data_IF_820897542542
#
_entry.id   IF_820897542542
#
_cell.length_a   1.000
_cell.length_b   1.000
_cell.length_c   1.000
_cell.angle_alpha   90.00
_cell.angle_beta   90.00
_cell.angle_gamma   90.00
#
_symmetry.space_group_name_H-M   'P 1'
#
loop_
_entity.id
_entity.type
_entity.pdbx_description
1 polymer ?
#
# COMPACT_ATOMS: atom_id res chain seq x y z
N UNK A 1 -6.23 -18.62 -16.89
CA UNK A 1 -4.66 -18.65 -15.71
C UNK A 1 -4.63 -17.27 -15.32
N UNK A 2 -4.31 -16.16 -16.04
CA UNK A 2 -4.46 -14.99 -16.06
C UNK A 2 -5.92 -14.43 -15.54
N UNK A 3 -6.78 -14.25 -15.92
CA UNK A 3 -8.09 -14.54 -15.89
C UNK A 3 -8.60 -14.60 -14.64
N UNK A 4 -7.85 -16.18 -13.94
CA UNK A 4 -8.53 -16.75 -12.38
C UNK A 4 -7.77 -15.83 -11.72
N UNK A 5 -6.06 -15.25 -12.02
CA UNK A 5 -5.58 -14.31 -10.77
C UNK A 5 -6.30 -13.14 -10.55
N UNK A 6 -6.72 -12.67 -11.75
CA UNK A 6 -7.83 -11.25 -11.76
C UNK A 6 -8.86 -11.29 -10.87
N UNK A 7 -9.65 -12.75 -11.10
CA UNK A 7 -10.42 -13.15 -10.25
C UNK A 7 -10.37 -13.32 -9.12
N UNK A 8 -9.66 -14.16 -8.46
CA UNK A 8 -8.78 -14.06 -7.00
C UNK A 8 -8.23 -12.59 -6.52
N UNK A 9 -7.89 -12.17 -7.11
CA UNK A 9 -7.22 -10.45 -7.38
C UNK A 9 -8.65 -9.63 -6.46
N UNK A 10 -9.84 -9.61 -7.18
CA UNK A 10 -10.79 -8.91 -6.86
C UNK A 10 -11.47 -9.60 -6.00
N UNK A 11 -11.91 -10.80 -5.98
CA UNK A 11 -12.76 -11.27 -4.78
C UNK A 11 -12.11 -11.10 -3.16
N UNK A 12 -10.47 -11.09 -3.04
CA UNK A 12 -9.71 -10.65 -2.45
C UNK A 12 -9.96 -8.94 -1.50
N UNK A 13 -10.07 -8.24 -3.12
CA UNK A 13 -9.65 -7.12 -2.80
C UNK A 13 -11.53 -6.58 -2.20
N UNK A 14 -12.38 -7.25 -2.63
CA UNK A 14 -14.12 -7.03 -2.36
C UNK A 14 -13.98 -6.94 -0.77
N UNK A 15 -13.81 -8.18 -0.41
CA UNK A 15 -13.29 -8.82 0.89
C UNK A 15 -13.06 -7.94 1.89
N UNK A 16 -11.92 -7.63 1.56
CA UNK A 16 -10.86 -5.90 2.07
C UNK A 16 -11.77 -4.98 1.99
N UNK A 17 -12.16 -4.65 1.31
CA UNK A 17 -13.03 -3.45 1.10
C UNK A 17 -14.18 -3.40 2.29
N UNK A 18 -14.61 -4.49 2.13
CA UNK A 18 -16.33 -4.93 3.27
C UNK A 18 -15.53 -5.10 4.74
N UNK A 19 -14.60 -6.30 4.95
CA UNK A 19 -14.83 -6.50 6.24
C UNK A 19 -13.01 -6.14 6.73
N UNK A 20 -12.96 -5.49 7.97
CA UNK A 20 -11.67 -5.67 8.66
C UNK A 20 -11.38 -7.16 8.90
N UNK A 21 -10.44 -7.66 8.74
CA UNK A 21 -9.47 -8.77 9.12
C UNK A 21 -8.29 -8.58 9.72
N UNK A 22 -7.94 -8.49 10.85
CA UNK A 22 -6.57 -7.86 11.95
C UNK A 22 -6.06 -8.96 12.14
N UNK A 23 -6.00 -10.75 11.35
CA UNK A 23 -5.22 -11.76 11.48
C UNK A 23 -4.89 -12.01 10.46
N UNK A 24 -3.47 -12.56 10.20
CA UNK A 24 -2.54 -12.54 8.83
C UNK A 24 -3.36 -14.10 8.04
N UNK A 25 -3.99 -13.81 7.17
CA UNK A 25 -5.04 -15.23 6.14
C UNK A 25 -4.32 -16.00 5.75
N UNK A 26 -4.99 -17.61 5.91
CA UNK A 26 -4.54 -18.44 4.84
C UNK A 26 -4.70 -18.94 3.54
N UNK A 27 -3.92 -19.92 2.97
CA UNK A 27 -4.47 -20.12 1.67
C UNK A 27 -5.88 -20.93 2.07
N UNK A 28 -5.87 -21.15 2.83
CA UNK A 28 -7.75 -21.71 2.82
C UNK A 28 -8.29 -20.83 2.80
N UNK A 29 -8.40 -19.85 3.87
CA UNK A 29 -9.56 -18.76 3.75
C UNK A 29 -9.50 -17.94 2.07
N UNK A 30 -8.15 -17.57 1.78
CA UNK A 30 -8.21 -16.94 0.84
C UNK A 30 -9.10 -17.75 -0.19
N UNK A 31 -8.85 -19.91 0.00
CA UNK A 31 -9.62 -20.14 -1.10
C UNK A 31 -11.18 -19.97 -1.04
N UNK A 32 -12.01 -19.94 0.46
CA UNK A 32 -13.17 -19.98 0.62
C UNK A 32 -13.46 -18.02 -0.07
N UNK A 33 -12.89 -17.66 0.07
CA UNK A 33 -13.14 -16.39 -0.86
C UNK A 33 -13.30 -15.92 -1.68
N UNK A 34 -12.14 -16.61 -2.23
CA UNK A 34 -12.42 -16.47 -4.06
C UNK A 34 -13.03 -17.61 -4.54
N UNK A 35 -13.76 -18.57 -3.90
CA UNK A 35 -14.77 -19.69 -3.98
C UNK A 35 -13.57 -20.60 -5.29
N UNK A 36 -12.38 -20.95 -5.01
CA UNK A 36 -11.19 -21.83 -5.61
C UNK A 36 -10.61 -22.79 -4.37
N UNK A 37 -9.88 -24.14 -5.10
CA UNK A 37 -9.28 -24.81 -4.28
C UNK A 37 -7.99 -24.20 -3.51
N UNK A 38 -7.77 -24.37 -2.42
CA UNK A 38 -6.28 -24.25 -1.97
C UNK A 38 -4.49 -24.68 -2.80
N UNK A 39 -5.10 -25.48 -3.41
CA UNK A 39 -4.05 -25.57 -4.45
C UNK A 39 -3.91 -24.65 -5.59
N UNK A 40 -5.24 -24.79 -5.83
CA UNK A 40 -5.31 -23.72 -7.65
C UNK A 40 -4.75 -22.13 -6.97
N UNK A 41 -4.96 -21.72 -5.84
CA UNK A 41 -3.97 -20.90 -5.44
C UNK A 41 -2.71 -20.53 -4.85
N UNK A 42 -2.27 -21.81 -4.27
CA UNK A 42 -1.07 -22.08 -4.33
C UNK A 42 -0.08 -22.22 -5.61
N UNK A 43 -0.83 -22.85 -6.82
CA UNK A 43 -0.13 -22.72 -7.65
C UNK A 43 0.03 -21.19 -8.78
N UNK A 44 -1.15 -20.67 -8.43
CA UNK A 44 -1.00 -19.04 -8.59
C UNK A 44 0.05 -18.18 -7.98
N UNK A 45 0.07 -18.29 -6.63
CA UNK A 45 0.77 -17.12 -5.63
C UNK A 45 2.51 -18.48 -4.82
N UNK A 46 3.32 -17.97 -4.75
CA UNK A 46 3.96 -19.21 -4.27
C UNK A 46 3.90 -18.20 -3.06
N UNK A 47 3.90 -17.60 -2.55
CA UNK A 47 3.59 -17.70 -1.18
C UNK A 47 2.50 -16.58 -0.99
N UNK A 48 1.79 -16.48 0.09
CA UNK A 48 1.14 -15.23 0.80
C UNK A 48 1.45 -13.69 0.30
N UNK A 49 2.73 -13.78 0.39
CA UNK A 49 3.96 -12.41 -0.02
C UNK A 49 3.73 -12.12 -1.17
N UNK A 50 3.77 -12.47 -2.36
CA UNK A 50 3.94 -12.33 -3.67
C UNK A 50 2.19 -11.89 -3.93
N UNK A 51 0.92 -12.60 -3.00
CA UNK A 51 -0.79 -12.70 -3.09
C UNK A 51 -1.09 -10.80 -2.49
N UNK A 52 -0.25 -10.37 -1.46
CA UNK A 52 -0.70 -9.36 -1.03
C UNK A 52 0.50 -7.96 -1.61
N UNK A 53 1.29 -8.19 -2.37
CA UNK A 53 2.49 -7.56 -3.60
C UNK A 53 1.70 -7.46 -4.76
N UNK A 54 0.80 -8.13 -5.06
CA UNK A 54 0.44 -7.93 -6.71
C UNK A 54 -0.99 -7.38 -5.96
N UNK A 55 -2.20 -7.57 -5.00
CA UNK A 55 -2.62 -6.18 -4.39
C UNK A 55 -2.34 -5.12 -4.52
N UNK A 56 -0.73 -5.10 -3.62
CA UNK A 56 -0.57 -3.57 -3.29
C UNK A 56 -0.65 -3.05 -5.42
N UNK A 57 0.47 -3.79 -5.54
CA UNK A 57 0.61 -3.13 -6.91
C UNK A 57 -0.22 -2.95 -7.79
N UNK A 58 -1.73 -3.72 -8.41
CA UNK A 58 -2.36 -3.79 -9.32
C UNK A 58 -3.41 -2.70 -8.82
N UNK A 59 -4.27 -2.85 -7.40
CA UNK A 59 -5.72 -2.26 -6.90
C UNK A 59 -4.97 -1.03 -6.18
N UNK A 60 -3.94 -0.64 -5.27
CA UNK A 60 -3.58 0.88 -4.51
C UNK A 60 -2.35 1.12 -5.67
N UNK A 61 -1.20 0.73 -6.08
CA UNK A 61 -0.22 1.56 -6.32
C UNK A 61 -0.47 2.04 -7.95
N UNK A 62 -1.02 1.25 -8.86
CA UNK A 62 -1.11 1.31 -10.25
C UNK A 62 -2.51 2.57 -10.14
N UNK A 63 -2.88 2.51 -9.24
CA UNK A 63 -4.31 3.73 -9.14
C UNK A 63 -3.79 4.78 -8.63
N UNK A 64 -2.65 5.21 -7.60
CA UNK A 64 -2.02 5.98 -6.96
C UNK A 64 -1.55 6.85 -7.72
N UNK A 65 -0.21 6.24 -8.91
CA UNK A 65 0.59 6.56 -9.39
C UNK A 65 0.27 7.26 -10.56
N UNK A 66 -1.46 6.85 -11.25
CA UNK A 66 -1.78 7.83 -12.50
C UNK A 66 -1.98 8.95 -12.31
N UNK A 67 -1.69 9.41 -13.56
CA UNK A 67 -1.93 10.80 -13.59
C UNK A 67 -0.94 11.72 -12.65
N UNK A 68 -0.13 11.83 -11.98
CA UNK A 68 0.85 11.97 -11.54
C UNK A 68 1.73 12.59 -11.89
N UNK A 69 1.78 13.76 -11.95
CA UNK A 69 2.81 15.01 -12.68
C UNK A 69 4.31 15.16 -11.38
N UNK A 70 3.24 15.50 -10.16
CA UNK A 70 4.90 16.02 -9.52
C UNK A 70 4.31 15.00 -7.88
N UNK A 71 5.37 15.20 -7.06
CA UNK A 71 5.09 14.21 -6.04
C UNK A 71 4.31 14.51 -5.08
N UNK A 72 3.56 16.29 -4.61
CA UNK A 72 2.86 16.29 -4.19
C UNK A 72 1.58 15.85 -4.59
N UNK A 73 1.29 15.70 -5.74
CA UNK A 73 -0.13 14.84 -6.67
C UNK A 73 -0.07 13.29 -6.15
N UNK A 74 0.85 12.80 -6.14
CA UNK A 74 1.23 11.29 -5.35
C UNK A 74 0.98 11.33 -3.89
N UNK A 75 0.96 12.49 -3.12
CA UNK A 75 0.71 12.44 -2.07
C UNK A 75 -0.49 12.53 -1.94
N UNK A 76 -1.41 13.08 -2.44
CA UNK A 76 -2.68 13.79 -2.41
C UNK A 76 -3.46 12.39 -2.99
N UNK A 77 -3.09 11.99 -4.48
CA UNK A 77 -3.80 10.74 -4.72
C UNK A 77 -3.76 9.60 -3.78
N UNK A 78 -2.54 9.58 -2.80
CA UNK A 78 -2.51 8.79 -2.11
C UNK A 78 -3.49 8.39 -0.75
N UNK A 79 -3.67 9.75 0.19
CA UNK A 79 -4.26 10.15 0.70
C UNK A 79 -5.51 10.17 0.48
N UNK A 80 -6.16 10.25 -0.56
CA UNK A 80 -7.37 10.45 -1.39
C UNK A 80 -7.92 8.95 -1.56
N UNK A 81 -6.60 8.22 -1.62
CA UNK A 81 -7.24 6.27 -1.99
C UNK A 81 -7.22 5.32 -0.70
N UNK A 82 -6.59 6.41 0.78
CA UNK A 82 -6.47 5.47 1.67
C UNK A 82 -8.08 6.03 2.28
N UNK A 83 -8.46 7.41 2.30
CA UNK A 83 -9.88 7.94 2.93
C UNK A 83 -10.93 7.30 2.06
N UNK A 84 -10.64 7.12 0.50
CA UNK A 84 -11.97 6.26 0.21
C UNK A 84 -11.46 4.93 0.12
N UNK A 85 -10.92 4.47 0.59
CA UNK A 85 -10.34 2.56 0.58
C UNK A 85 -9.84 2.40 1.64
N UNK A 86 -10.55 2.81 3.06
CA UNK A 86 -9.75 2.67 4.57
C UNK A 86 -9.45 0.97 4.63
N UNK A 87 -10.66 0.55 5.27
CA UNK A 87 -11.06 -1.27 5.49
C UNK A 87 -9.45 -1.76 4.42
N UNK A 88 -9.63 -1.68 3.08
CA UNK A 88 -9.00 -2.16 2.12
C UNK A 88 -7.67 -1.79 2.61
N UNK A 89 -7.49 -0.87 2.84
CA UNK A 89 -5.88 -0.16 3.06
C UNK A 89 -5.85 -1.17 4.78
N UNK A 90 -5.90 -0.45 5.87
CA UNK A 90 -6.09 -1.90 6.69
C UNK A 90 -5.74 -2.84 6.71
N UNK A 91 -6.60 -4.10 5.80
CA UNK A 91 -6.02 -5.19 5.56
C UNK A 91 -5.11 -5.16 5.20
N UNK A 92 -4.54 -4.57 4.07
CA UNK A 92 -3.27 -4.80 3.51
C UNK A 92 -2.19 -4.40 4.76
N UNK A 93 -2.39 -3.63 5.32
CA UNK A 93 -1.39 -3.11 6.51
C UNK A 93 -1.60 -4.57 7.31
N UNK A 94 -2.48 -4.98 7.47
CA UNK A 94 -2.13 -6.26 8.79
C UNK A 94 -1.81 -6.76 7.93
N UNK A 95 -2.50 -7.37 7.05
CA UNK A 95 -1.75 -8.94 6.34
C UNK A 95 -0.10 -8.79 5.71
N UNK A 96 0.47 -7.74 5.80
CA UNK A 96 1.74 -7.26 5.45
C UNK A 96 2.88 -6.98 6.44
N UNK A 97 2.25 -6.47 7.67
CA UNK A 97 2.65 -6.27 8.73
C UNK A 97 4.18 -7.13 9.32
N UNK A 98 3.77 -8.17 8.90
CA UNK A 98 4.71 -9.44 9.43
C UNK A 98 5.72 -10.02 8.02
N UNK A 99 5.69 -9.47 7.44
CA UNK A 99 6.27 -9.88 6.05
C UNK A 99 6.77 -9.13 4.76
N UNK A 100 5.89 -7.47 4.66
CA UNK A 100 6.20 -6.75 4.16
C UNK A 100 7.99 -6.24 4.61
N UNK A 101 9.57 -6.81 3.70
CA UNK A 101 10.39 -6.09 3.62
C UNK A 101 10.09 -4.74 3.94
N UNK A 102 10.60 -4.30 4.99
CA UNK A 102 10.43 -2.19 5.09
C UNK A 102 11.37 -2.12 4.09
N UNK A 103 12.33 -2.74 3.62
CA UNK A 103 13.44 -2.39 2.46
C UNK A 103 12.92 -3.03 1.01
N UNK A 104 11.24 -3.58 0.63
CA UNK A 104 10.67 -3.46 -0.48
C UNK A 104 9.97 -1.67 -0.86
N UNK A 105 9.28 -1.59 0.80
CA UNK A 105 8.74 0.15 0.45
C UNK A 105 9.49 0.99 0.73
N UNK A 106 10.64 0.82 0.86
CA UNK A 106 12.13 1.72 0.88
C UNK A 106 12.33 1.80 -0.64
N UNK A 107 12.52 0.99 -0.93
CA UNK A 107 13.23 0.79 -3.03
C UNK A 107 12.07 1.06 -3.54
N UNK A 108 10.34 1.19 -3.20
CA UNK A 108 9.19 1.89 -4.45
C UNK A 108 9.52 3.47 -4.02
N UNK A 109 9.27 3.92 -2.95
CA UNK A 109 9.69 5.18 -2.55
C UNK A 109 10.60 6.05 -2.87
N UNK A 110 11.95 5.38 -2.96
CA UNK A 110 13.23 5.45 -3.24
C UNK A 110 12.97 5.58 -4.78
N UNK A 111 12.35 4.66 -5.41
CA UNK A 111 12.28 4.83 -7.24
C UNK A 111 11.14 5.89 -7.40
N UNK A 112 10.14 6.30 -6.74
CA UNK A 112 9.46 7.37 -7.08
C UNK A 112 9.87 8.72 -6.73
N UNK A 113 10.50 9.08 -5.49
CA UNK A 113 11.20 10.34 -5.39
C UNK A 113 12.43 10.49 -6.44
N UNK A 114 13.61 9.34 -7.25
CA UNK A 114 14.20 9.68 -7.72
C UNK A 114 13.28 10.25 -9.22
N UNK A 115 11.78 9.48 -9.40
CA UNK A 115 11.25 9.91 -10.49
C UNK A 115 11.06 11.58 -10.68
N UNK A 116 10.00 12.20 -9.55
CA UNK A 116 9.96 13.47 -9.20
C UNK A 116 10.88 14.17 -8.55
N UNK A 117 12.03 13.82 -8.09
CA UNK A 117 12.80 15.00 -7.49
C UNK A 117 14.17 14.68 -7.76
N UNK A 118 14.51 15.80 -9.04
CA UNK A 118 15.76 15.93 -9.83
C UNK A 118 16.36 16.89 -8.88
N UNK A 119 17.59 16.07 -8.77
CA UNK A 119 19.33 16.60 -8.03
C UNK A 119 18.83 16.37 -6.43
N UNK A 120 18.28 15.26 -5.64
CA UNK A 120 17.62 15.37 -4.35
C UNK A 120 19.23 14.25 -4.25
N UNK A 121 19.98 14.72 -3.14
CA UNK A 121 20.47 13.61 -2.71
C UNK A 121 20.40 12.61 -1.81
N UNK A 122 20.96 11.73 -1.85
CA UNK A 122 21.04 10.14 -1.55
C UNK A 122 20.05 10.43 0.53
N UNK A 123 21.12 11.68 1.29
CA UNK A 123 20.44 11.40 2.24
C UNK A 123 19.00 12.17 2.93
N UNK A 124 19.03 13.03 1.68
CA UNK A 124 17.26 13.84 1.80
C UNK A 124 16.00 13.20 1.42
N UNK A 125 16.88 11.86 0.48
CA UNK A 125 15.61 10.91 -0.11
C UNK A 125 15.63 9.99 1.49
N UNK A 126 16.61 9.73 1.40
CA UNK A 126 16.20 8.19 2.84
C UNK A 126 15.74 9.25 4.25
N UNK A 127 15.90 10.61 4.68
CA UNK A 127 15.17 11.17 5.50
C UNK A 127 13.88 11.62 4.81
N UNK A 128 13.28 11.84 3.99
CA UNK A 128 11.93 12.11 3.25
C UNK A 128 11.15 10.43 3.45
N UNK A 129 11.73 9.48 2.92
CA UNK A 129 11.12 8.02 2.80
C UNK A 129 10.63 7.36 4.64
N UNK A 130 11.74 7.99 5.48
CA UNK A 130 11.96 7.94 6.99
C UNK A 130 10.58 8.68 7.71
N UNK A 131 10.60 10.05 7.51
CA UNK A 131 9.34 10.57 8.05
C UNK A 131 8.48 9.93 7.51
N UNK A 132 8.27 9.85 5.95
CA UNK A 132 6.64 9.51 5.43
C UNK A 132 6.26 7.90 5.74
N UNK A 133 7.20 6.81 6.02
CA UNK A 133 6.94 5.86 6.61
C UNK A 133 6.16 6.01 7.94
N UNK A 134 7.20 6.66 9.00
CA UNK A 134 6.71 7.13 10.17
C UNK A 134 5.43 7.67 10.47
N UNK A 135 5.38 8.86 9.67
CA UNK A 135 3.79 9.41 9.86
C UNK A 135 2.81 8.26 9.33
N UNK A 136 3.08 7.76 8.31
CA UNK A 136 2.12 6.69 7.96
C UNK A 136 2.17 5.35 8.59
N UNK A 137 2.74 5.11 9.34
CA UNK A 137 3.12 3.57 10.38
C UNK A 137 2.16 4.12 11.34
N UNK A 138 2.42 5.39 12.22
CA UNK A 138 1.36 5.83 13.18
C UNK A 138 -0.19 6.07 12.89
N UNK A 139 -0.28 6.77 12.03
CA UNK A 139 -1.67 6.69 11.72
C UNK A 139 -2.32 4.93 11.09
N UNK A 140 -1.95 4.16 10.81
CA UNK A 140 -2.27 2.85 10.39
C UNK A 140 -2.19 2.15 11.51
N UNK A 141 -1.15 2.01 12.48
CA UNK A 141 -1.50 2.09 14.10
C UNK A 141 -2.67 2.10 15.00
N UNK A 142 -2.93 3.56 14.05
CA UNK A 142 -4.01 3.74 15.11
C UNK A 142 -5.41 3.58 14.20
N UNK A 143 -5.41 2.71 13.35
CA UNK A 143 -6.55 2.30 12.49
C UNK A 143 -7.09 3.38 11.66
N UNK A 144 -5.99 4.32 11.30
CA UNK A 144 -6.91 5.39 10.67
C UNK A 144 -7.99 6.08 11.23
N UNK A 145 -7.58 6.16 12.39
CA UNK A 145 -9.05 6.93 13.49
C UNK A 145 -8.71 8.34 13.64
N UNK A 146 -7.22 8.86 13.31
CA UNK A 146 -7.06 10.21 13.16
C UNK A 146 -7.42 11.04 11.76
N UNK A 147 -7.62 12.12 11.60
CA UNK A 147 -8.29 12.84 10.07
C UNK A 147 -7.27 12.71 9.73
N UNK A 148 -7.72 12.54 8.23
CA UNK A 148 -7.14 12.38 7.07
C UNK A 148 -6.36 13.61 6.33
N UNK A 149 -6.99 14.71 6.51
CA UNK A 149 -6.17 15.78 5.95
C UNK A 149 -5.25 16.21 6.89
N UNK A 150 -5.18 16.19 8.33
CA UNK A 150 -4.41 16.44 9.75
C UNK A 150 -2.94 15.92 9.24
N UNK A 151 -3.33 14.20 8.60
CA UNK A 151 -2.13 13.67 8.53
C UNK A 151 -1.66 13.85 6.63
N UNK A 152 -2.24 14.05 5.82
CA UNK A 152 -2.11 14.42 4.40
C UNK A 152 -1.29 15.99 4.82
N UNK A 153 -1.56 17.00 5.34
CA UNK A 153 -0.82 18.18 5.46
C UNK A 153 0.27 18.07 6.37
N UNK A 154 0.32 16.98 7.45
CA UNK A 154 1.79 17.04 7.89
C UNK A 154 2.60 16.46 6.85
N UNK A 155 2.34 15.34 5.99
CA UNK A 155 3.51 14.74 5.76
C UNK A 155 3.62 15.82 3.98
N UNK A 156 2.88 16.47 3.61
CA UNK A 156 3.11 17.57 3.04
C UNK A 156 4.25 18.62 3.39
N UNK A 157 4.18 18.97 4.61
CA UNK A 157 4.66 20.47 5.07
C UNK A 157 5.83 19.89 5.54
N UNK A 158 6.25 18.47 5.68
CA UNK A 158 7.91 18.02 6.03
C UNK A 158 8.39 17.72 4.12
N UNK A 159 7.31 17.38 3.47
CA UNK A 159 7.94 17.40 2.18
C UNK A 159 8.77 18.85 1.90
N UNK A 160 7.79 19.90 1.89
CA UNK A 160 8.31 21.11 1.73
C UNK A 160 9.22 21.93 2.42
N UNK A 161 9.55 21.76 3.57
CA UNK A 161 10.78 22.04 4.56
C UNK A 161 11.63 21.35 4.05
N UNK A 162 11.65 20.42 3.40
CA UNK A 162 13.30 19.31 3.09
C UNK A 162 13.71 20.14 1.90
N UNK A 163 12.96 20.91 1.11
CA UNK A 163 13.37 21.98 -0.13
C UNK A 163 13.42 23.70 -0.09
N UNK A 164 13.19 23.92 1.04
CA UNK A 164 13.23 25.12 1.31
C UNK A 164 15.02 25.74 2.16
#
# INVERSE_FOLDING_TARGET
MEETIDSVIRSIHNEFATTVVDHRLTFIELAKISELDSNSIRDMFNSLDDLYTVLFEEVMFKKIIRDCSTIEDLINHFFDFVSTNKSFCLNLYYQTLQTLRYETVIELMNNLLLRYLNGCTAIVRVNLITMYIGVLQEWFQEELTSECEGIRKRVLDYHRKTFE
#
